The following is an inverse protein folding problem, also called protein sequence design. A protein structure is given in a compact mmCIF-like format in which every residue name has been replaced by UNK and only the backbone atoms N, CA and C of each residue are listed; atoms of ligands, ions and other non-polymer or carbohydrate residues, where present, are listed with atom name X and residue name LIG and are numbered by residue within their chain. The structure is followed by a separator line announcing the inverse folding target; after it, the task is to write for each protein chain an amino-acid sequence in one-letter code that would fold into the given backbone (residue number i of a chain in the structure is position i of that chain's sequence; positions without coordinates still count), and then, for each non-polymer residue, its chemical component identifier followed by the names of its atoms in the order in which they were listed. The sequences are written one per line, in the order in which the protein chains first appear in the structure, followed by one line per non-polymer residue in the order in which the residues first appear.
data_IF_742928042445
#
_entry.id   IF_742928042445
#
_cell.length_a   1.000
_cell.length_b   1.000
_cell.length_c   1.000
_cell.angle_alpha   90.00
_cell.angle_beta   90.00
_cell.angle_gamma   90.00
#
_symmetry.space_group_name_H-M   'P 1'
#
loop_
_entity.id
_entity.type
_entity.pdbx_description
1 polymer ?
#
# COMPACT_ATOMS: atom_id res chain seq x y z
N UNK A 1 23.12 27.61 -5.31
CA UNK A 1 22.48 26.66 -4.33
C UNK A 1 22.48 24.95 -4.90
N UNK A 2 22.88 23.94 -4.61
CA UNK A 2 23.07 22.89 -5.16
C UNK A 2 21.59 22.44 -4.99
N UNK A 3 21.10 21.54 -5.98
CA UNK A 3 20.10 20.70 -5.57
C UNK A 3 20.16 19.75 -4.85
N UNK A 4 19.23 19.90 -3.42
CA UNK A 4 19.29 18.65 -2.81
C UNK A 4 18.53 17.15 -3.05
N UNK A 5 19.53 16.35 -2.47
CA UNK A 5 19.41 14.98 -2.80
C UNK A 5 17.90 14.37 -2.92
N UNK A 6 17.24 14.99 -2.00
CA UNK A 6 15.72 14.51 -1.67
C UNK A 6 14.42 15.57 -3.05
N UNK A 7 15.30 16.63 -3.52
CA UNK A 7 14.59 17.13 -4.71
C UNK A 7 13.16 17.03 -5.59
N UNK A 8 13.52 15.13 -5.75
CA UNK A 8 12.90 14.39 -6.53
C UNK A 8 12.09 13.84 -5.86
N UNK A 9 12.07 13.61 -4.54
CA UNK A 9 11.31 12.87 -3.80
C UNK A 9 12.37 11.75 -3.08
N UNK A 10 12.28 11.18 -2.20
CA UNK A 10 13.27 10.01 -1.22
C UNK A 10 12.54 8.89 -2.12
N UNK A 11 12.96 7.69 -2.83
CA UNK A 11 12.73 5.98 -3.10
C UNK A 11 12.79 5.17 -2.28
N UNK A 12 11.73 4.87 -1.84
CA UNK A 12 11.93 3.16 -1.06
C UNK A 12 11.63 2.18 -1.48
N UNK A 13 12.24 1.48 -1.23
CA UNK A 13 11.59 -0.13 -2.02
C UNK A 13 11.86 -1.07 0.06
N UNK A 14 10.67 -1.98 -0.71
CA UNK A 14 10.55 -3.11 0.16
C UNK A 14 11.73 -4.11 0.45
N UNK A 15 12.37 -4.07 1.66
CA UNK A 15 13.21 -5.08 1.87
C UNK A 15 12.55 -6.82 2.21
N UNK A 16 11.88 -6.79 2.39
CA UNK A 16 11.10 -8.14 2.21
C UNK A 16 11.75 -8.19 3.75
N UNK A 17 11.37 -7.61 4.77
CA UNK A 17 11.62 -7.94 6.27
C UNK A 17 10.61 -8.07 7.31
N UNK A 18 9.15 -7.89 6.64
CA UNK A 18 7.90 -8.42 7.45
C UNK A 18 7.70 -6.94 8.12
N UNK A 19 8.68 -5.78 8.47
CA UNK A 19 8.60 -5.26 9.56
C UNK A 19 7.53 -4.32 9.45
N UNK A 20 7.04 -3.79 8.13
CA UNK A 20 5.83 -2.88 8.03
C UNK A 20 4.67 -3.66 7.59
N UNK A 21 4.54 -4.70 6.94
CA UNK A 21 3.27 -5.61 6.65
C UNK A 21 2.63 -6.33 7.47
N UNK A 22 2.92 -6.37 9.00
CA UNK A 22 2.37 -7.05 10.13
C UNK A 22 2.35 -6.45 11.48
N UNK A 23 1.45 -7.30 12.14
CA UNK A 23 1.44 -7.30 13.71
C UNK A 23 0.89 -6.00 14.24
N UNK A 24 1.26 -4.88 13.46
CA UNK A 24 1.01 -3.46 14.04
C UNK A 24 0.43 -3.15 13.01
N UNK A 25 -1.24 -1.93 13.51
CA UNK A 25 -2.05 -1.24 12.43
C UNK A 25 -1.15 -0.54 12.09
N UNK A 26 -1.64 0.33 10.63
CA UNK A 26 -0.89 1.11 9.99
C UNK A 26 -1.84 1.62 8.31
N UNK A 27 -1.36 2.50 7.53
CA UNK A 27 -1.76 2.57 6.57
C UNK A 27 -0.78 2.31 5.08
N UNK A 28 -1.41 1.51 4.10
CA UNK A 28 -0.36 1.34 2.92
C UNK A 28 -1.43 2.16 2.00
N UNK A 29 -0.57 3.56 1.53
CA UNK A 29 -1.39 4.18 1.14
C UNK A 29 -0.95 4.19 -0.64
N UNK A 30 -1.94 4.64 -1.37
CA UNK A 30 -2.44 3.57 -2.96
C UNK A 30 -2.27 5.38 -4.02
N UNK A 31 -1.17 5.42 -4.27
CA UNK A 31 -1.36 6.45 -5.85
C UNK A 31 -2.02 5.39 -7.20
N UNK A 32 -2.34 6.39 -7.85
CA UNK A 32 -3.18 6.05 -8.91
C UNK A 32 -2.41 5.09 -9.81
N UNK A 33 -1.01 5.11 -9.96
CA UNK A 33 0.23 4.29 -10.58
C UNK A 33 0.21 3.35 -9.75
N UNK A 34 0.08 2.85 -8.08
CA UNK A 34 0.13 1.56 -7.69
C UNK A 34 -1.22 1.14 -8.15
N UNK A 35 -2.08 1.72 -7.96
CA UNK A 35 -3.65 0.99 -7.91
C UNK A 35 -3.49 0.19 -9.46
N UNK A 36 -3.24 0.75 -10.83
CA UNK A 36 -3.22 0.80 -12.28
C UNK A 36 -2.04 -0.58 -11.93
N UNK A 37 -0.93 -0.63 -11.20
CA UNK A 37 0.14 -1.56 -11.36
C UNK A 37 -0.49 -3.05 -10.59
N UNK A 38 -1.28 -3.04 -9.47
CA UNK A 38 -1.56 -3.38 -8.53
C UNK A 38 -2.62 -4.59 -9.68
N UNK A 39 -3.96 -3.73 -10.37
CA UNK A 39 -4.85 -4.08 -10.68
C UNK A 39 -4.48 -5.11 -12.23
N UNK A 40 -3.20 -4.76 -12.99
CA UNK A 40 -2.66 -5.72 -14.04
C UNK A 40 -1.84 -6.92 -13.07
N UNK A 41 -1.26 -7.03 -12.17
CA UNK A 41 -1.00 -8.15 -11.88
C UNK A 41 -2.04 -8.92 -11.43
N UNK A 42 -3.04 -8.36 -10.78
CA UNK A 42 -4.28 -9.16 -10.06
C UNK A 42 -5.25 -10.05 -10.94
N UNK A 43 -4.88 -9.08 -12.31
CA UNK A 43 -6.08 -9.43 -13.32
C UNK A 43 -7.07 -8.44 -13.27
N UNK A 44 -7.53 -7.79 -11.95
CA UNK A 44 -8.83 -7.56 -11.65
C UNK A 44 -9.17 -6.07 -12.29
N UNK A 45 -10.26 -5.68 -11.97
CA UNK A 45 -10.96 -4.72 -12.60
C UNK A 45 -10.75 -3.67 -11.57
N UNK A 46 -10.24 -2.16 -11.43
CA UNK A 46 -10.15 -1.07 -10.86
C UNK A 46 -11.05 -0.78 -9.73
N UNK A 47 -12.52 -0.81 -10.00
CA UNK A 47 -13.41 -1.29 -8.98
C UNK A 47 -13.71 -2.51 -7.79
N UNK A 48 -13.65 -3.34 -8.59
CA UNK A 48 -13.26 -5.11 -7.67
C UNK A 48 -11.89 -4.90 -6.63
N UNK A 49 -10.39 -4.17 -7.48
CA UNK A 49 -9.73 -4.42 -6.35
C UNK A 49 -9.75 -3.51 -5.34
N UNK A 50 -10.40 -2.53 -5.70
CA UNK A 50 -11.03 -1.75 -4.25
C UNK A 50 -11.38 -1.93 -3.38
N UNK A 51 -12.93 -2.61 -3.90
CA UNK A 51 -13.76 -3.26 -3.02
C UNK A 51 -12.73 -4.16 -2.43
N UNK A 52 -12.40 -5.66 -2.66
CA UNK A 52 -11.71 -6.26 -2.73
C UNK A 52 -10.48 -6.08 -1.48
N UNK A 53 -9.64 -5.36 -1.89
CA UNK A 53 -8.53 -4.94 -1.25
C UNK A 53 -8.50 -3.47 -0.37
N UNK A 54 -9.02 -2.49 -0.53
CA UNK A 54 -8.76 -1.30 0.13
C UNK A 54 -9.88 -0.88 0.88
N UNK A 55 -9.42 -0.37 1.72
CA UNK A 55 -10.26 0.59 2.04
C UNK A 55 -10.03 1.98 2.36
N UNK A 56 -11.57 2.87 1.96
CA UNK A 56 -11.30 4.58 2.17
C UNK A 56 -10.93 5.20 4.34
N UNK A 57 -10.10 5.64 4.02
CA UNK A 57 -9.10 6.35 5.42
C UNK A 57 -9.01 7.54 5.17
N UNK A 58 -10.00 8.64 5.66
CA UNK A 58 -9.50 10.23 6.47
C UNK A 58 -9.13 10.58 7.15
N UNK A 59 -7.17 11.30 6.50
CA UNK A 59 -6.75 11.72 7.64
C UNK A 59 -6.05 12.93 7.17
N UNK A 60 -6.12 14.03 8.26
CA UNK A 60 -6.39 15.47 8.77
C UNK A 60 -7.76 16.12 7.33
N UNK A 61 -8.58 15.41 7.44
CA UNK A 61 -9.82 15.72 6.70
C UNK A 61 -9.74 15.61 4.92
N UNK A 62 -8.53 14.83 4.25
CA UNK A 62 -8.03 14.19 3.50
C UNK A 62 -8.53 12.80 3.21
N UNK A 63 -9.62 11.94 2.47
CA UNK A 63 -10.31 11.20 2.01
C UNK A 63 -8.59 10.36 1.00
N UNK A 64 -8.31 9.15 1.42
CA UNK A 64 -7.38 8.16 1.02
C UNK A 64 -7.75 7.06 0.97
N UNK A 65 -6.91 6.31 -0.03
CA UNK A 65 -7.33 4.65 0.00
C UNK A 65 -6.06 3.85 0.43
N UNK A 66 -6.47 3.49 0.99
CA UNK A 66 -5.32 2.19 1.72
C UNK A 66 -5.74 0.94 1.76
N UNK A 67 -4.52 -0.25 1.57
CA UNK A 67 -4.57 -1.11 1.61
C UNK A 67 -5.47 -1.83 2.71
N UNK A 68 -5.79 -2.84 3.36
CA UNK A 68 -6.97 -3.34 4.00
C UNK A 68 -5.34 -4.00 5.25
N UNK A 69 -6.01 -4.03 6.23
CA UNK A 69 -5.51 -5.55 6.91
C UNK A 69 -6.42 -6.58 7.19
N UNK A 70 -5.56 -7.94 7.36
CA UNK A 70 -6.45 -9.06 8.22
C UNK A 70 -6.69 -8.81 9.60
N UNK A 71 -7.47 -9.63 10.37
CA UNK A 71 -8.00 -9.35 11.83
C UNK A 71 -6.71 -9.67 12.98
N UNK A 72 -5.75 -9.95 12.41
CA UNK A 72 -4.27 -9.66 12.92
C UNK A 72 -3.43 -8.64 12.48
N UNK A 73 -3.69 -7.80 11.93
CA UNK A 73 -3.05 -6.87 11.45
C UNK A 73 -2.01 -6.81 10.23
N UNK A 74 -1.69 -7.94 9.88
CA UNK A 74 -1.23 -8.43 8.81
C UNK A 74 -1.72 -7.71 7.31
N UNK A 75 -0.97 -7.04 6.31
CA UNK A 75 -1.34 -6.61 5.30
C UNK A 75 -2.29 -7.70 4.61
N UNK A 76 -3.55 -7.22 3.89
CA UNK A 76 -4.32 -7.92 2.88
C UNK A 76 -3.58 -8.82 2.18
N UNK A 77 -2.47 -8.89 1.37
CA UNK A 77 -1.77 -9.47 0.72
C UNK A 77 -0.33 -10.50 1.56
N UNK A 78 -0.33 -10.21 2.69
CA UNK A 78 0.57 -11.16 3.83
C UNK A 78 0.48 -12.31 3.42
N UNK A 79 0.95 -13.51 3.32
CA UNK A 79 0.37 -14.55 3.19
C UNK A 79 2.04 -15.52 4.34
N UNK A 80 2.16 -16.67 4.51
CA UNK A 80 3.12 -17.54 4.93
C UNK A 80 4.77 -17.25 4.06
N UNK A 81 5.49 -16.55 4.78
CA UNK A 81 7.02 -16.73 4.07
C UNK A 81 7.10 -15.02 3.14
N UNK A 82 6.04 -14.37 2.87
CA UNK A 82 5.98 -13.33 1.93
C UNK A 82 4.38 -12.37 1.84
N UNK A 83 4.36 -11.15 0.91
CA UNK A 83 3.67 -10.72 0.36
C UNK A 83 3.25 -11.52 -1.12
N UNK A 84 2.14 -12.08 -1.37
CA UNK A 84 1.91 -12.44 -2.74
C UNK A 84 1.22 -11.49 -3.36
#
# INVERSE_FOLDING_TARGET
MGKTFYSEGLKFECRRCSSCCRYSPGYVFLFNQDLKNLCKITGLPEIDFLRKYCREVTINGIKRISLKEKSNYDCIFWEEGGCV
#
